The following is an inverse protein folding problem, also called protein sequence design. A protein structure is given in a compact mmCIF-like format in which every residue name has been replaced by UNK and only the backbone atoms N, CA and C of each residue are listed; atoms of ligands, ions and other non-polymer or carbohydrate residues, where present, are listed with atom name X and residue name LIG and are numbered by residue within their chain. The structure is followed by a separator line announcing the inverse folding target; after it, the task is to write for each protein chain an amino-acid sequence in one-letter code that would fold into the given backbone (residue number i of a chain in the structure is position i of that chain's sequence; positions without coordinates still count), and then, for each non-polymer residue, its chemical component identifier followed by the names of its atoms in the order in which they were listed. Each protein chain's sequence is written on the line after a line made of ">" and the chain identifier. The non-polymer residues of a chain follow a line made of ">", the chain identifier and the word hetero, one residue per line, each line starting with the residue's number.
data_IF_626343820720
#
_entry.id   IF_626343820720
#
_cell.length_a   1.000
_cell.length_b   1.000
_cell.length_c   1.000
_cell.angle_alpha   90.00
_cell.angle_beta   90.00
_cell.angle_gamma   90.00
#
_symmetry.space_group_name_H-M   'P 1'
#
loop_
_entity.id
_entity.type
_entity.pdbx_description
1 polymer ?
#
# COMPACT_ATOMS: atom_id res chain seq x y z
N UNK A 1 14.39 -10.41 -13.63
CA UNK A 1 13.91 -10.57 -12.24
C UNK A 1 12.98 -8.97 -11.55
N UNK A 2 11.92 -9.29 -11.46
CA UNK A 2 10.86 -8.39 -11.03
C UNK A 2 10.80 -8.00 -9.87
N UNK A 3 10.86 -7.83 -9.15
CA UNK A 3 11.07 -7.41 -7.59
C UNK A 3 9.38 -6.83 -7.30
N UNK A 4 8.16 -8.22 -6.24
CA UNK A 4 6.89 -7.20 -6.35
C UNK A 4 6.95 -6.19 -5.55
N UNK A 5 6.03 -5.20 -5.40
CA UNK A 5 6.25 -4.05 -4.87
C UNK A 5 6.27 -3.77 -3.67
N UNK A 6 5.32 -5.01 -2.63
CA UNK A 6 5.60 -5.22 -1.34
C UNK A 6 6.66 -5.41 -0.81
N UNK A 7 7.23 -6.18 -1.91
CA UNK A 7 8.76 -6.71 -1.23
C UNK A 7 9.70 -5.76 -1.32
N UNK A 8 9.78 -4.77 -2.43
CA UNK A 8 10.66 -3.83 -3.08
C UNK A 8 9.91 -2.93 -1.77
N UNK A 9 9.22 -2.44 -0.98
CA UNK A 9 9.01 -1.28 -0.57
C UNK A 9 9.94 -1.74 1.32
N UNK A 10 9.38 -3.32 1.23
CA UNK A 10 10.01 -3.61 2.76
C UNK A 10 11.12 -3.26 2.63
N UNK A 11 12.02 -4.39 1.57
CA UNK A 11 13.34 -4.08 2.05
C UNK A 11 13.92 -2.32 1.70
N UNK A 12 13.01 -1.33 1.05
CA UNK A 12 13.48 -0.04 0.86
C UNK A 12 13.19 0.69 2.10
N UNK A 13 12.10 0.41 3.26
CA UNK A 13 11.99 0.95 4.55
C UNK A 13 13.27 0.37 5.02
N UNK A 14 13.42 -0.87 5.46
CA UNK A 14 14.72 -1.58 5.69
C UNK A 14 15.78 -0.33 5.96
N UNK A 15 16.31 -0.41 4.27
CA UNK A 15 17.41 0.19 3.97
C UNK A 15 17.88 1.58 4.55
N UNK A 16 16.41 2.43 4.70
CA UNK A 16 16.06 3.84 5.06
C UNK A 16 16.76 3.82 6.12
N UNK A 17 15.98 2.58 7.37
CA UNK A 17 15.89 2.43 8.67
C UNK A 17 17.80 2.42 9.14
N UNK A 18 18.43 1.60 8.71
CA UNK A 18 19.49 1.81 8.42
C UNK A 18 20.72 3.16 7.89
N UNK A 19 19.77 3.99 7.58
CA UNK A 19 20.56 5.42 6.61
C UNK A 19 20.81 6.18 7.94
N UNK A 20 20.02 5.91 9.34
CA UNK A 20 20.14 7.29 10.25
C UNK A 20 19.99 8.47 10.11
N UNK A 21 18.91 8.72 9.18
CA UNK A 21 18.83 10.00 8.81
C UNK A 21 18.41 10.93 9.46
N UNK A 22 17.11 10.59 10.27
CA UNK A 22 16.59 11.43 11.40
C UNK A 22 17.34 11.61 12.36
N UNK A 23 18.38 10.46 12.95
CA UNK A 23 19.07 10.85 13.80
C UNK A 23 20.19 12.17 13.54
N UNK A 24 20.38 11.65 11.90
CA UNK A 24 21.92 12.70 11.45
C UNK A 24 21.16 14.23 11.54
N UNK A 25 20.10 14.32 12.03
CA UNK A 25 19.79 16.04 11.65
C UNK A 25 18.81 16.13 10.06
N UNK A 26 18.73 14.83 9.71
CA UNK A 26 17.89 15.23 7.67
C UNK A 26 16.89 14.79 8.28
N UNK A 27 15.73 14.83 9.12
CA UNK A 27 14.40 15.05 8.94
C UNK A 27 13.75 15.29 7.81
N UNK A 28 13.72 16.49 7.32
CA UNK A 28 12.92 16.25 5.84
C UNK A 28 13.05 15.03 4.98
N UNK A 29 14.34 14.63 4.38
CA UNK A 29 14.68 13.41 4.09
C UNK A 29 14.57 12.69 4.04
N UNK A 30 14.36 12.46 5.51
CA UNK A 30 13.49 11.20 6.04
C UNK A 30 12.24 11.03 5.54
N UNK A 31 11.21 12.15 6.26
CA UNK A 31 10.13 11.64 5.47
C UNK A 31 9.73 11.92 3.95
N UNK A 32 10.44 12.62 3.31
CA UNK A 32 10.42 12.07 1.59
C UNK A 32 10.80 10.99 1.13
N UNK A 33 11.64 10.75 2.09
CA UNK A 33 12.33 9.14 1.72
C UNK A 33 10.56 8.11 1.84
N UNK A 34 10.63 8.51 3.26
CA UNK A 34 9.22 7.42 3.35
C UNK A 34 8.19 7.47 2.63
N UNK A 35 7.83 8.52 2.28
CA UNK A 35 6.83 8.84 1.58
C UNK A 35 6.93 8.61 -0.18
N UNK A 36 7.99 8.29 -0.71
CA UNK A 36 8.57 7.70 -1.84
C UNK A 36 8.99 6.70 -2.06
N UNK A 37 8.66 6.15 -0.72
CA UNK A 37 8.77 4.64 -0.79
C UNK A 37 7.50 4.48 -0.91
N UNK A 38 6.68 4.56 -0.38
CA UNK A 38 5.08 4.65 -0.79
C UNK A 38 4.64 4.64 -1.34
N UNK A 39 4.48 6.15 -2.28
CA UNK A 39 3.98 6.24 -3.15
C UNK A 39 4.31 5.04 -4.75
N UNK A 40 5.64 4.56 -4.52
CA UNK A 40 6.18 3.68 -5.82
C UNK A 40 5.30 2.57 -5.25
N UNK A 41 5.00 1.54 -3.87
CA UNK A 41 4.53 1.01 -3.74
C UNK A 41 3.05 0.93 -3.87
N UNK A 42 2.17 2.13 -4.15
CA UNK A 42 0.71 2.30 -4.02
C UNK A 42 0.61 1.95 -5.55
N UNK A 43 1.30 2.81 -6.45
CA UNK A 43 1.85 2.96 -7.51
C UNK A 43 1.74 1.21 -8.46
N UNK A 44 2.86 0.17 -7.53
CA UNK A 44 2.91 -0.68 -8.08
C UNK A 44 1.78 -2.18 -7.69
N UNK A 45 1.34 -1.88 -6.16
CA UNK A 45 0.79 -2.75 -6.16
C UNK A 45 -1.13 -2.53 -6.42
N UNK A 46 -1.61 -1.36 -6.35
CA UNK A 46 -2.52 -0.97 -6.86
C UNK A 46 -3.19 -0.51 -7.94
N UNK A 47 -1.60 -0.37 -9.17
CA UNK A 47 -1.70 -0.22 -10.74
C UNK A 47 -2.41 1.42 -11.08
N UNK A 48 -1.78 1.88 -10.42
CA UNK A 48 -1.96 3.75 -10.61
C UNK A 48 -1.10 5.01 -10.41
N UNK A 49 -1.01 5.74 -11.22
CA UNK A 49 0.71 6.45 -11.23
C UNK A 49 0.37 7.46 -10.09
N UNK A 50 0.84 7.18 -8.50
CA UNK A 50 0.66 7.60 -7.06
C UNK A 50 1.53 8.52 -7.18
N UNK A 51 3.32 8.34 -7.94
CA UNK A 51 4.12 9.06 -7.45
C UNK A 51 4.21 10.65 -7.75
N UNK A 52 3.19 10.74 -8.96
CA UNK A 52 3.28 12.06 -9.61
C UNK A 52 1.88 12.71 -8.93
N UNK A 53 1.28 12.62 -8.09
CA UNK A 53 0.03 12.54 -7.35
C UNK A 53 0.20 13.63 -6.28
N UNK A 54 -0.88 14.30 -6.01
CA UNK A 54 -1.11 15.20 -4.94
C UNK A 54 -1.78 14.25 -4.05
N UNK A 55 -1.24 14.36 -2.04
CA UNK A 55 -1.76 13.12 -1.18
C UNK A 55 -3.42 13.53 -1.20
N UNK A 56 -4.11 13.88 -1.69
CA UNK A 56 -5.63 13.61 -1.39
C UNK A 56 -5.92 13.10 -2.88
N UNK A 57 -5.61 13.23 -3.69
CA UNK A 57 -5.82 12.24 -5.34
C UNK A 57 -5.51 10.74 -4.50
N UNK A 58 -4.09 10.64 -4.52
CA UNK A 58 -3.87 9.24 -3.90
C UNK A 58 -4.81 8.61 -3.33
N UNK A 59 -5.28 9.20 -2.54
CA UNK A 59 -5.90 9.01 -1.32
C UNK A 59 -7.41 8.44 -1.77
N UNK A 60 -8.12 9.23 -2.67
CA UNK A 60 -9.03 9.36 -3.00
C UNK A 60 -8.68 7.77 -4.28
N UNK A 61 -8.02 8.29 -4.91
CA UNK A 61 -7.84 6.98 -5.82
C UNK A 61 -7.75 5.61 -5.65
N UNK A 62 -7.06 5.79 -4.40
CA UNK A 62 -6.82 4.26 -3.15
C UNK A 62 -8.31 3.76 -2.26
N UNK A 63 -8.97 4.71 -2.70
CA UNK A 63 -10.14 4.31 -1.74
C UNK A 63 -11.03 3.47 -3.25
N UNK A 64 -11.30 4.70 -4.21
CA UNK A 64 -12.01 3.61 -5.40
C UNK A 64 -11.67 2.54 -6.04
N UNK A 65 -10.25 2.13 -5.56
CA UNK A 65 -9.90 0.75 -6.39
C UNK A 65 -11.03 -0.31 -5.07
N UNK A 66 -11.38 0.09 -4.31
CA UNK A 66 -12.50 -0.80 -3.34
C UNK A 66 -11.23 -2.17 -2.72
N UNK A 67 -9.79 -1.98 -3.23
CA UNK A 67 -9.11 -3.63 -2.89
C UNK A 67 -7.38 -2.82 -1.23
N UNK A 68 -8.12 -1.75 -0.73
CA UNK A 68 -7.23 -0.90 0.20
C UNK A 68 -8.38 -1.18 1.64
N UNK A 69 -8.75 -1.44 2.56
CA UNK A 69 -9.35 -0.99 3.93
C UNK A 69 -9.28 0.41 4.37
N UNK A 70 -10.46 0.84 4.76
CA UNK A 70 -10.64 2.28 4.94
C UNK A 70 -9.14 2.91 6.53
N UNK A 71 -9.00 1.90 6.85
CA UNK A 71 -8.64 1.95 7.86
C UNK A 71 -6.94 2.24 7.47
N UNK A 72 -6.64 1.24 6.74
CA UNK A 72 -5.21 1.49 6.33
C UNK A 72 -4.63 3.19 5.17
N UNK A 73 -5.88 2.92 4.30
CA UNK A 73 -6.33 4.05 3.67
C UNK A 73 -5.70 5.46 4.94
N UNK A 74 -6.70 5.52 5.84
CA UNK A 74 -6.53 6.72 6.85
C UNK A 74 -5.60 6.82 7.27
N UNK A 75 -4.74 5.44 7.93
CA UNK A 75 -3.32 5.49 8.29
C UNK A 75 -2.30 6.19 7.45
N UNK A 76 -2.20 5.53 6.55
CA UNK A 76 -1.30 6.16 5.29
C UNK A 76 -1.51 7.33 4.81
N UNK A 77 -2.71 8.14 4.88
CA UNK A 77 -2.97 9.70 4.92
C UNK A 77 -2.43 10.77 5.35
N UNK A 78 -2.56 10.27 7.20
CA UNK A 78 -2.20 10.40 7.96
C UNK A 78 -0.21 10.81 8.03
N UNK A 79 -0.21 9.70 8.06
CA UNK A 79 1.60 9.96 7.79
C UNK A 79 1.77 10.93 6.57
N UNK A 80 1.10 11.03 5.33
CA UNK A 80 1.20 11.31 3.89
C UNK A 80 0.99 13.14 4.86
N UNK A 81 -0.09 13.30 5.74
CA UNK A 81 -0.38 14.54 5.88
C UNK A 81 0.56 14.90 6.90
N UNK A 82 1.49 14.46 7.93
CA UNK A 82 2.54 14.76 8.35
C UNK A 82 3.70 15.13 7.80
N UNK A 83 3.87 14.11 6.92
CA UNK A 83 5.03 14.50 5.84
C UNK A 83 5.33 16.13 5.35
N UNK A 84 4.09 16.29 4.75
CA UNK A 84 3.73 17.09 4.23
C UNK A 84 3.69 18.76 5.13
N UNK A 85 3.54 18.69 6.15
CA UNK A 85 3.70 19.62 7.20
C UNK A 85 5.29 19.83 7.40
N UNK A 86 6.00 18.83 7.33
CA UNK A 86 7.39 18.41 8.20
C UNK A 86 8.42 19.44 7.13
N UNK A 87 7.28 18.73 5.66
CA UNK A 87 8.22 19.23 4.54
C UNK A 87 8.07 20.61 3.89
N UNK A 88 6.82 21.17 4.30
CA UNK A 88 6.08 22.58 3.65
C UNK A 88 5.83 23.59 4.65
N UNK A 89 5.83 23.04 5.70
CA UNK A 89 5.52 24.14 7.19
C UNK A 89 6.83 24.01 8.13
N UNK A 90 7.64 23.27 8.08
CA UNK A 90 8.95 23.70 8.90
C UNK A 90 8.38 22.73 10.40
N UNK A 91 7.07 22.02 10.21
CA UNK A 91 7.09 21.12 11.48
C UNK A 91 7.99 20.17 12.09
N UNK A 92 8.56 20.01 13.18
CA UNK A 92 9.57 19.89 14.27
C UNK A 92 9.04 18.36 14.87
N UNK A 93 8.17 17.21 14.97
CA UNK A 93 7.88 16.33 15.28
C UNK A 93 8.88 15.50 16.04
N UNK A 94 8.42 15.01 17.34
CA UNK A 94 9.37 14.64 18.47
C UNK A 94 9.85 13.52 18.08
N UNK A 95 11.48 13.41 18.48
CA UNK A 95 11.76 12.31 17.89
C UNK A 95 11.18 10.68 18.10
N UNK A 96 10.27 10.70 19.44
CA UNK A 96 9.16 9.44 19.03
C UNK A 96 8.96 9.27 17.83
N UNK A 97 8.39 10.12 17.58
CA UNK A 97 7.42 10.12 16.15
C UNK A 97 8.10 9.57 14.71
N UNK A 98 9.29 10.23 14.97
CA UNK A 98 9.96 9.47 13.96
C UNK A 98 9.93 7.89 13.63
N UNK A 99 10.22 7.43 14.55
CA UNK A 99 10.46 6.13 15.08
C UNK A 99 8.42 5.45 14.24
N UNK A 100 7.69 5.67 14.85
CA UNK A 100 6.60 5.61 14.82
C UNK A 100 6.10 5.55 13.60
N UNK A 101 6.72 6.75 12.78
CA UNK A 101 6.41 7.11 11.55
C UNK A 101 6.50 6.12 10.63
N UNK A 102 7.93 5.80 10.89
CA UNK A 102 8.19 4.10 10.02
C UNK A 102 7.75 2.87 10.45
N UNK A 103 7.44 2.88 11.50
CA UNK A 103 6.79 1.33 11.89
C UNK A 103 4.93 1.64 11.25
N UNK A 104 4.37 3.06 11.27
CA UNK A 104 3.12 3.01 10.35
C UNK A 104 3.46 2.75 9.07
N UNK A 105 4.42 2.93 8.21
CA UNK A 105 4.80 2.47 6.97
C UNK A 105 4.98 1.40 6.92
N UNK A 106 5.97 0.24 7.66
CA UNK A 106 5.52 -0.80 7.44
C UNK A 106 4.61 -1.41 7.71
N UNK A 107 3.35 -1.09 8.55
CA UNK A 107 2.56 -1.80 8.93
C UNK A 107 1.00 -1.23 7.58
N UNK A 108 1.53 -0.10 7.03
CA UNK A 108 0.49 -0.17 6.09
C UNK A 108 0.75 -1.31 4.65
N UNK A 109 2.67 -1.26 4.64
CA UNK A 109 2.55 -2.31 3.55
C UNK A 109 2.37 -3.56 3.46
N UNK A 110 2.32 -4.30 4.91
CA UNK A 110 1.73 -4.98 5.28
C UNK A 110 0.27 -5.59 5.55
N UNK A 111 0.28 -5.01 5.76
CA UNK A 111 -1.90 -4.54 6.28
C UNK A 111 -2.11 -4.62 5.07
N UNK A 112 -2.08 -3.36 3.95
CA UNK A 112 -2.77 -3.69 2.79
C UNK A 112 -2.42 -4.64 1.89
N UNK A 113 -1.02 -5.23 1.79
CA UNK A 113 -0.67 -6.12 0.72
C UNK A 113 -1.44 -7.40 1.06
N UNK A 114 -1.76 -7.77 2.63
CA UNK A 114 -2.52 -8.69 3.32
C UNK A 114 -4.28 -8.93 2.26
N UNK A 115 -4.21 -7.65 3.10
CA UNK A 115 -6.07 -7.52 2.13
C UNK A 115 -5.94 -7.98 0.74
N UNK A 116 -5.00 -6.96 0.00
CA UNK A 116 -5.23 -7.40 -1.31
C UNK A 116 -4.85 -8.93 -1.61
N UNK A 117 -4.24 -9.28 -0.97
CA UNK A 117 -3.90 -10.94 -1.47
C UNK A 117 -5.37 -11.60 -0.75
N UNK A 118 -5.87 -11.25 -0.14
CA UNK A 118 -6.86 -11.93 0.45
C UNK A 118 -8.53 -11.69 -0.32
N UNK A 119 -8.72 -10.88 -0.96
CA UNK A 119 -9.25 -10.51 -1.91
C UNK A 119 -9.04 -11.03 -3.28
N UNK A 120 -8.48 -10.95 -3.43
CA UNK A 120 -7.58 -12.00 -4.77
C UNK A 120 -7.97 -13.35 -4.80
N UNK A 121 -7.66 -13.73 -3.53
CA UNK A 121 -7.56 -15.37 -3.57
C UNK A 121 -9.33 -15.63 -3.48
N UNK A 122 -10.24 -14.64 -2.96
CA UNK A 122 -11.57 -15.04 -2.54
C UNK A 122 -12.38 -14.64 -3.74
N UNK A 123 -11.49 -13.92 -5.38
CA UNK A 123 -12.45 -13.87 -6.57
C UNK A 123 -11.98 -14.77 -7.40
N UNK A 124 -10.56 -15.45 -6.95
CA UNK A 124 -9.97 -16.63 -7.69
C UNK A 124 -11.11 -18.04 -7.62
N UNK A 125 -11.20 -17.98 -6.15
CA UNK A 125 -12.07 -19.01 -5.74
C UNK A 125 -13.80 -18.81 -6.15
N UNK A 126 -13.77 -17.86 -6.24
CA UNK A 126 -15.25 -17.70 -6.63
C UNK A 126 -15.59 -17.68 -8.11
N UNK A 127 -14.60 -17.31 -8.84
CA UNK A 127 -14.42 -17.38 -10.63
C UNK A 127 -14.58 -19.09 -10.30
N UNK A 128 -13.51 -19.95 -10.25
CA UNK A 128 -13.32 -21.21 -10.21
C UNK A 128 -14.76 -21.98 -9.95
N UNK A 129 -15.33 -21.51 -8.73
CA UNK A 129 -16.13 -22.24 -8.62
C UNK A 129 -17.62 -22.04 -9.63
N UNK A 130 -17.55 -20.76 -10.15
CA UNK A 130 -18.93 -20.28 -11.00
C UNK A 130 -18.46 -20.97 -12.36
N UNK A 131 -17.23 -21.56 -12.71
CA UNK A 131 -17.02 -22.34 -13.47
C UNK A 131 -17.41 -23.70 -13.46
N UNK A 132 -16.94 -24.35 -12.41
CA UNK A 132 -17.58 -25.48 -11.85
C UNK A 132 -18.96 -26.03 -12.12
N UNK A 133 -19.66 -24.85 -11.25
CA UNK A 133 -21.01 -25.29 -11.63
C UNK A 133 -21.75 -24.99 -12.84
N UNK A 134 -20.73 -23.92 -14.07
CA UNK A 134 -21.15 -23.78 -14.89
C UNK A 134 -21.38 -25.10 -16.47
N UNK A 135 -20.37 -26.18 -15.84
CA UNK A 135 -19.40 -27.00 -16.77
C UNK A 135 -20.37 -28.48 -16.34
N UNK A 136 -21.30 -28.16 -14.67
CA UNK A 136 -21.88 -29.51 -14.29
C UNK A 136 -23.41 -29.37 -14.84
N UNK A 137 -23.86 -28.05 -14.88
CA UNK A 137 -24.79 -27.59 -15.50
C UNK A 137 -24.98 -28.03 -17.14
N UNK A 138 -23.49 -27.75 -18.05
CA UNK A 138 -23.68 -28.03 -19.34
C UNK A 138 -23.35 -29.54 -19.47
N UNK A 139 -22.86 -30.13 -18.90
CA UNK A 139 -23.07 -31.90 -18.67
C UNK A 139 -24.12 -32.66 -18.34
N UNK A 140 -24.49 -32.01 -17.55
CA UNK A 140 -26.26 -32.55 -16.76
C UNK A 140 -27.48 -32.02 -17.87
N UNK A 141 -27.17 -30.84 -18.91
CA UNK A 141 -27.80 -31.11 -19.79
C UNK A 141 -28.06 -31.45 -20.77
N UNK A 142 -26.59 -32.28 -21.49
CA UNK A 142 -26.17 -33.14 -22.33
C UNK A 142 -26.71 -34.61 -21.76
N UNK A 143 -27.53 -35.11 -20.59
CA UNK A 143 -27.45 -36.31 -20.53
C UNK A 143 -29.00 -36.57 -20.17
N UNK A 144 -29.83 -35.29 -20.40
CA UNK A 144 -31.15 -35.21 -20.50
C UNK A 144 -31.68 -35.74 -21.66
N UNK A 145 -31.48 -36.20 -22.65
CA UNK A 145 -31.63 -36.44 -23.81
C UNK A 145 -31.95 -37.86 -23.60
#
# INVERSE_FOLDING_TARGET
>A
MVIPPHRAALDALYALEKEKLWQSGEVKEYYFRITSILREYISGQFGFEAVEMVTDDIFRELHRTGKCKQEDIDSAKQLFELSDLVKFAKHQPEAEEHGKTLEKAYDFVNSSYKYFMELKKQEEMKTAEEQRKSTETTEGGKNVQ
#
